data_IF_111368624213
#
_entry.id   IF_111368624213
#
_cell.length_a   1.000
_cell.length_b   1.000
_cell.length_c   1.000
_cell.angle_alpha   90.00
_cell.angle_beta   90.00
_cell.angle_gamma   90.00
#
_symmetry.space_group_name_H-M   'P 1'
#
loop_
_entity.id
_entity.type
_entity.pdbx_description
1 polymer ?
#
# COMPACT_ATOMS: atom_id res chain seq x y z
N UNK A 1 -19.24 -19.39 -11.00
CA UNK A 1 -18.15 -19.08 -9.79
C UNK A 1 -18.52 -17.73 -9.59
N UNK A 2 -18.06 -18.14 -7.39
CA UNK A 2 -18.08 -17.05 -6.84
C UNK A 2 -17.25 -15.70 -7.72
N UNK A 3 -17.59 -14.43 -7.05
CA UNK A 3 -16.79 -13.00 -7.80
C UNK A 3 -15.88 -12.86 -6.43
N UNK A 4 -14.70 -13.91 -6.61
CA UNK A 4 -13.95 -13.45 -4.62
C UNK A 4 -12.96 -13.17 -5.43
N UNK A 5 -13.08 -11.26 -5.15
CA UNK A 5 -11.96 -11.02 -5.57
C UNK A 5 -11.28 -10.49 -4.09
N UNK A 6 -9.99 -10.90 -3.71
CA UNK A 6 -9.04 -10.96 -3.21
C UNK A 6 -8.82 -9.70 -2.38
N UNK A 7 -8.87 -9.18 -0.88
CA UNK A 7 -7.95 -8.07 -0.48
C UNK A 7 -6.75 -8.73 0.24
N UNK A 8 -5.61 -7.69 -0.37
CA UNK A 8 -4.51 -8.01 0.15
C UNK A 8 -3.90 -6.53 0.96
N UNK A 9 -3.92 -6.87 2.40
CA UNK A 9 -3.22 -5.94 2.78
C UNK A 9 -1.68 -5.85 2.53
N UNK A 10 -0.86 -4.53 2.80
CA UNK A 10 0.31 -4.32 2.60
C UNK A 10 1.43 -3.41 3.41
N UNK A 11 2.04 -3.70 4.12
CA UNK A 11 2.81 -2.61 4.77
C UNK A 11 3.52 -1.80 4.33
N UNK A 12 2.62 -0.64 4.42
CA UNK A 12 3.49 0.98 3.46
C UNK A 12 4.89 1.74 3.59
N UNK A 13 5.02 1.08 4.77
CA UNK A 13 5.86 1.53 6.26
C UNK A 13 7.32 0.46 6.13
N UNK A 14 7.22 -0.86 5.92
CA UNK A 14 8.65 -2.03 5.83
C UNK A 14 9.53 -1.55 4.74
N UNK A 15 10.60 -1.61 4.98
CA UNK A 15 11.43 -1.98 3.93
C UNK A 15 12.50 -0.79 3.56
N UNK A 16 13.60 -0.55 3.50
CA UNK A 16 14.85 0.01 3.30
C UNK A 16 14.28 1.29 2.27
N UNK A 17 13.43 0.89 1.47
CA UNK A 17 12.77 1.73 0.23
C UNK A 17 10.97 2.21 0.57
N UNK A 18 10.81 1.82 1.48
CA UNK A 18 9.36 2.24 2.04
C UNK A 18 9.63 3.90 2.49
N UNK A 19 8.32 4.34 1.98
CA UNK A 19 7.23 4.09 0.91
C UNK A 19 7.18 3.84 -0.23
N UNK A 20 8.35 4.71 -1.01
CA UNK A 20 7.88 4.76 -2.26
C UNK A 20 7.98 3.84 -3.01
N UNK A 21 9.19 2.48 -2.61
CA UNK A 21 8.78 1.10 -3.69
C UNK A 21 7.55 -0.12 -3.44
N UNK A 22 7.29 0.29 -2.03
CA UNK A 22 6.20 -0.90 -1.68
C UNK A 22 4.69 -0.20 -2.66
N UNK A 23 4.36 1.11 -2.64
CA UNK A 23 3.56 1.75 -3.22
C UNK A 23 3.40 1.49 -4.35
N UNK A 24 4.59 1.65 -5.29
CA UNK A 24 5.18 1.59 -6.33
C UNK A 24 4.58 0.19 -6.74
N UNK A 25 4.78 -0.53 -6.23
CA UNK A 25 4.94 -1.98 -6.21
C UNK A 25 3.48 -3.04 -6.08
N UNK A 26 2.70 -1.95 -5.13
CA UNK A 26 1.80 -2.23 -5.04
C UNK A 26 0.29 -1.88 -5.42
N UNK A 27 0.55 -0.61 -6.89
CA UNK A 27 -0.22 -0.47 -7.65
C UNK A 27 -0.23 -0.35 -8.78
N UNK A 28 1.03 -1.03 -9.04
CA UNK A 28 1.27 -2.34 -10.54
C UNK A 28 0.59 -3.45 -10.50
N UNK A 29 0.91 -4.55 -9.21
CA UNK A 29 0.00 -5.62 -8.92
C UNK A 29 -1.35 -5.37 -8.65
N UNK A 30 -2.02 -4.26 -8.45
CA UNK A 30 -3.46 -4.09 -8.34
C UNK A 30 -4.31 -3.59 -9.79
N UNK A 31 -3.02 -3.21 -10.57
CA UNK A 31 -3.57 -3.01 -11.87
C UNK A 31 -3.35 -3.98 -12.89
N UNK A 32 -2.00 -5.01 -12.91
CA UNK A 32 -1.96 -6.12 -13.35
C UNK A 32 -3.04 -7.33 -13.09
N UNK A 33 -3.36 -7.60 -11.51
CA UNK A 33 -3.90 -9.04 -11.10
C UNK A 33 -5.82 -8.51 -11.10
N UNK A 34 -5.90 -6.78 -11.21
CA UNK A 34 -7.54 -6.48 -10.69
C UNK A 34 -7.59 -7.09 -9.07
N UNK A 35 -6.54 -7.01 -8.67
CA UNK A 35 -6.89 -7.12 -7.17
C UNK A 35 -7.01 -5.83 -6.46
N UNK A 36 -8.31 -6.30 -5.03
CA UNK A 36 -8.08 -5.02 -4.32
C UNK A 36 -7.03 -4.72 -3.25
N UNK A 37 -6.06 -3.96 -2.97
CA UNK A 37 -4.99 -3.69 -2.10
C UNK A 37 -5.34 -2.26 -0.95
N UNK A 38 -5.21 -3.09 0.03
CA UNK A 38 -4.81 -2.01 1.17
C UNK A 38 -3.68 -1.50 1.89
N UNK A 39 -3.01 -0.32 1.72
CA UNK A 39 -2.19 0.44 1.64
C UNK A 39 -1.97 0.54 3.65
N UNK A 40 -1.31 -0.49 4.25
CA UNK A 40 -1.28 0.36 5.56
C UNK A 40 0.08 1.04 5.87
N UNK A 41 -0.16 2.10 6.82
CA UNK A 41 0.96 2.86 6.93
C UNK A 41 0.46 4.42 7.09
N UNK A 42 1.40 5.49 7.71
CA UNK A 42 1.30 6.92 7.49
C UNK A 42 0.64 7.17 5.95
N UNK A 43 -0.75 8.00 6.44
CA UNK A 43 -1.68 8.28 5.27
C UNK A 43 -1.18 9.55 4.43
N UNK A 44 -0.57 10.48 5.08
CA UNK A 44 0.84 11.56 4.16
C UNK A 44 1.48 11.14 3.39
N UNK A 45 1.96 10.16 3.82
CA UNK A 45 3.67 9.38 3.17
C UNK A 45 2.85 8.87 2.18
N UNK A 46 2.18 7.73 2.41
CA UNK A 46 1.42 6.58 0.98
C UNK A 46 0.68 8.15 -0.07
N UNK A 47 0.16 9.27 0.43
CA UNK A 47 -0.75 9.85 -0.42
C UNK A 47 0.28 10.51 -1.31
N UNK A 48 1.65 11.03 -0.60
CA UNK A 48 2.06 11.65 -1.40
C UNK A 48 3.08 11.01 -2.41
N UNK A 49 3.08 9.34 -2.24
CA UNK A 49 4.09 8.42 -3.16
C UNK A 49 2.81 8.30 -4.36
N UNK A 50 1.74 7.90 -4.22
CA UNK A 50 0.47 7.71 -4.82
C UNK A 50 0.20 8.94 -6.01
N UNK A 51 0.35 10.29 -5.59
CA UNK A 51 0.25 11.50 -6.02
C UNK A 51 1.82 11.82 -7.31
N UNK A 52 2.79 11.10 -6.81
CA UNK A 52 3.29 10.85 -8.12
C UNK A 52 3.08 10.12 -9.11
N UNK A 53 2.08 9.24 -9.14
CA UNK A 53 1.68 8.09 -10.29
C UNK A 53 0.93 9.19 -10.80
N UNK A 54 0.69 9.52 -12.18
CA UNK A 54 -0.58 10.15 -12.59
C UNK A 54 -1.79 8.95 -13.10
N UNK A 55 -2.03 8.32 -12.05
CA UNK A 55 -2.80 6.56 -12.08
C UNK A 55 -4.07 6.82 -11.73
N UNK A 56 -5.13 7.10 -12.50
CA UNK A 56 -6.33 6.92 -12.12
C UNK A 56 -7.24 6.52 -11.08
N UNK A 57 -8.36 6.11 -10.94
CA UNK A 57 -8.87 5.14 -9.71
C UNK A 57 -8.56 4.04 -10.12
N UNK A 58 -7.71 3.93 -8.76
CA UNK A 58 -7.16 2.43 -8.78
C UNK A 58 -7.49 1.66 -7.50
N UNK A 59 -7.88 0.33 -7.54
CA UNK A 59 -8.22 -0.32 -6.23
C UNK A 59 -7.12 -0.27 -4.96
N UNK A 60 -7.28 0.31 -4.91
CA UNK A 60 -6.11 1.00 -4.16
C UNK A 60 -6.62 1.18 -2.72
N UNK A 61 -6.70 1.26 -1.69
CA UNK A 61 -7.44 1.70 -0.28
C UNK A 61 -6.51 2.40 0.33
N UNK A 62 -5.85 3.18 1.29
CA UNK A 62 -5.39 3.46 2.94
C UNK A 62 -5.82 2.97 4.02
N UNK A 63 -5.54 2.53 4.89
CA UNK A 63 -5.43 2.20 5.95
C UNK A 63 -4.56 2.93 6.89
N UNK A 64 -4.80 3.94 7.88
CA UNK A 64 -4.01 5.10 8.44
C UNK A 64 -3.34 3.87 9.63
N UNK A 65 -1.96 3.83 9.71
CA UNK A 65 -1.96 3.41 10.91
C UNK A 65 -0.56 4.90 11.08
N UNK A 66 -0.30 5.40 12.24
CA UNK A 66 0.84 6.82 12.62
C UNK A 66 1.56 6.00 12.92
N UNK A 67 1.95 4.82 13.65
CA UNK A 67 3.08 4.51 14.51
C UNK A 67 3.46 3.18 13.69
N UNK A 68 4.64 3.34 13.59
CA UNK A 68 5.60 2.30 12.45
C UNK A 68 6.74 2.14 13.74
N UNK A 69 6.47 0.66 13.59
CA UNK A 69 7.47 -0.26 14.79
C UNK A 69 8.84 -0.33 14.12
N UNK A 70 9.73 0.57 14.69
CA UNK A 70 11.11 0.44 14.79
C UNK A 70 11.53 -0.52 14.66
N UNK A 71 13.31 -1.20 14.04
CA UNK A 71 14.12 -2.40 14.13
C UNK A 71 14.29 -2.15 15.72
N UNK A 72 13.39 -2.69 16.75
CA UNK A 72 14.26 -2.83 18.15
C UNK A 72 13.21 -3.32 18.99
N UNK A 73 11.72 -2.50 18.79
CA UNK A 73 10.67 -3.11 19.78
C UNK A 73 10.13 -4.12 19.82
N UNK A 74 10.09 -4.71 20.83
CA UNK A 74 8.91 -6.07 20.96
C UNK A 74 7.85 -5.94 20.62
N UNK A 75 7.56 -6.80 19.31
CA UNK A 75 6.39 -7.15 19.05
C UNK A 75 4.87 -7.26 20.24
#
# INVERSE_FOLDING_TARGET
MSDFTPKIAVDAMGGDFAPEMVVRGAVLAAKQFSINIILVGNEDKIRKELGKSREGNLPVEICHAPEVIEMGEEP
#
